data_IF_130182084183
#
_entry.id   IF_130182084183
#
_cell.length_a   1.000
_cell.length_b   1.000
_cell.length_c   1.000
_cell.angle_alpha   90.00
_cell.angle_beta   90.00
_cell.angle_gamma   90.00
#
_symmetry.space_group_name_H-M   'P 1'
#
loop_
_entity.id
_entity.type
_entity.pdbx_description
1 polymer ?
#
# COMPACT_ATOMS: atom_id res chain seq x y z
N UNK A 1 -27.10 69.41 26.15
CA UNK A 1 -26.54 68.07 26.94
C UNK A 1 -26.82 67.32 26.40
N UNK A 2 -26.00 66.18 26.90
CA UNK A 2 -25.81 65.17 25.90
C UNK A 2 -26.12 63.97 25.40
N UNK A 3 -26.14 63.62 24.33
CA UNK A 3 -26.47 62.23 23.80
C UNK A 3 -25.77 60.95 24.08
N UNK A 4 -26.74 59.85 24.24
CA UNK A 4 -26.15 58.81 24.39
C UNK A 4 -26.90 57.41 23.56
N UNK A 5 -26.38 57.25 22.39
CA UNK A 5 -26.46 56.32 21.15
C UNK A 5 -25.67 55.09 21.79
N UNK A 6 -26.60 54.39 21.64
CA UNK A 6 -25.95 52.91 22.43
C UNK A 6 -25.67 52.06 21.09
N UNK A 7 -24.27 52.15 21.12
CA UNK A 7 -23.72 51.07 19.99
C UNK A 7 -23.67 49.47 19.92
N UNK A 8 -24.81 48.89 20.07
CA UNK A 8 -24.73 47.36 19.73
C UNK A 8 -23.46 46.68 18.84
N UNK A 9 -21.88 46.60 19.70
CA UNK A 9 -20.49 46.14 19.52
C UNK A 9 -20.88 44.24 19.28
N UNK A 10 -21.64 43.60 18.22
CA UNK A 10 -21.68 42.43 17.85
C UNK A 10 -20.44 41.76 17.72
N UNK A 11 -19.89 41.24 18.50
CA UNK A 11 -18.21 40.51 18.70
C UNK A 11 -18.50 39.42 17.38
N UNK A 12 -18.60 39.58 16.35
CA UNK A 12 -18.20 38.17 15.52
C UNK A 12 -16.88 37.61 16.00
N UNK A 13 -17.36 36.39 16.78
CA UNK A 13 -16.18 35.19 16.95
C UNK A 13 -15.54 34.59 15.62
N UNK A 14 -14.49 35.10 14.80
CA UNK A 14 -14.11 34.11 13.79
C UNK A 14 -13.44 32.81 14.56
N UNK A 15 -14.29 31.77 14.27
CA UNK A 15 -13.47 30.76 14.56
C UNK A 15 -12.70 29.96 13.12
N UNK A 16 -11.44 30.30 13.50
CA UNK A 16 -10.27 29.51 12.82
C UNK A 16 -10.38 27.92 12.54
N UNK A 17 -11.05 27.83 11.20
CA UNK A 17 -11.11 26.31 11.25
C UNK A 17 -9.70 26.12 10.87
N UNK A 18 -9.03 25.90 11.71
CA UNK A 18 -7.45 24.80 11.69
C UNK A 18 -7.38 23.65 10.87
N UNK A 19 -7.52 22.87 9.65
CA UNK A 19 -7.44 21.96 8.79
C UNK A 19 -6.48 21.43 9.73
N UNK A 20 -7.27 19.93 10.17
CA UNK A 20 -6.58 19.32 11.25
C UNK A 20 -5.45 18.66 9.85
N UNK A 21 -4.46 18.30 10.23
CA UNK A 21 -2.77 17.21 9.66
C UNK A 21 -3.96 16.83 9.04
N UNK A 22 -3.92 16.26 7.96
CA UNK A 22 -4.55 14.80 7.08
C UNK A 22 -3.12 14.23 7.90
N UNK A 23 -3.48 13.12 8.59
CA UNK A 23 -2.52 12.12 9.16
C UNK A 23 -2.02 11.69 7.73
N UNK A 24 -0.22 11.77 7.39
CA UNK A 24 0.06 11.35 6.32
C UNK A 24 -0.09 9.42 6.61
N UNK A 25 -0.87 8.82 5.83
CA UNK A 25 -1.35 7.53 5.91
C UNK A 25 0.05 7.17 4.83
N UNK A 26 0.75 6.00 5.75
CA UNK A 26 1.63 5.39 5.66
C UNK A 26 1.59 4.20 5.00
N UNK A 27 2.25 3.71 3.62
CA UNK A 27 2.03 2.14 3.46
C UNK A 27 3.40 1.52 3.41
N UNK A 28 3.50 0.30 3.30
CA UNK A 28 4.43 -0.71 3.46
C UNK A 28 4.05 -1.62 2.36
N UNK A 29 5.15 -2.14 1.54
CA UNK A 29 5.48 -4.21 1.41
C UNK A 29 6.37 -4.65 1.94
N UNK A 30 5.76 -5.89 2.26
CA UNK A 30 7.60 -6.82 2.67
C UNK A 30 7.01 -7.87 1.84
N UNK A 31 8.18 -8.64 1.43
CA UNK A 31 8.30 -9.64 0.38
C UNK A 31 9.47 -10.70 1.00
N UNK A 32 8.99 -12.23 1.04
CA UNK A 32 9.78 -13.27 1.35
C UNK A 32 10.03 -14.23 -0.54
N UNK A 33 11.17 -14.18 -0.45
CA UNK A 33 11.47 -14.78 -2.03
C UNK A 33 12.93 -15.73 -2.11
N UNK A 34 13.24 -16.80 -2.49
CA UNK A 34 13.96 -17.43 -2.94
C UNK A 34 14.53 -17.29 -4.12
N UNK A 35 15.86 -17.36 -4.19
CA UNK A 35 16.74 -17.02 -5.88
C UNK A 35 15.80 -18.12 -6.82
N UNK A 36 15.03 -19.22 -6.82
CA UNK A 36 14.06 -19.64 -7.35
C UNK A 36 12.24 -19.71 -7.06
N UNK A 37 11.98 -18.45 -7.21
CA UNK A 37 10.41 -18.21 -7.04
C UNK A 37 9.68 -19.20 -7.77
N UNK A 38 10.23 -19.69 -9.04
CA UNK A 38 8.89 -20.65 -9.55
C UNK A 38 8.88 -21.98 -9.14
N UNK A 39 9.64 -22.38 -8.19
CA UNK A 39 9.69 -23.51 -7.04
C UNK A 39 9.25 -23.38 -5.49
N UNK A 40 9.96 -22.22 -5.15
CA UNK A 40 9.93 -21.92 -3.76
C UNK A 40 8.46 -20.85 -3.88
N UNK A 41 7.56 -20.46 -4.44
CA UNK A 41 6.46 -19.21 -4.11
C UNK A 41 7.23 -18.18 -3.88
N UNK A 42 6.48 -17.18 -3.56
CA UNK A 42 7.04 -15.72 -2.95
C UNK A 42 5.50 -15.39 -1.84
N UNK A 43 5.81 -14.94 -0.90
CA UNK A 43 5.47 -14.83 0.28
C UNK A 43 5.11 -12.75 0.16
N UNK A 44 4.09 -12.56 0.12
CA UNK A 44 3.62 -11.33 0.01
C UNK A 44 2.97 -10.49 1.01
N UNK A 45 2.98 -9.27 1.85
CA UNK A 45 2.34 -8.62 2.77
C UNK A 45 2.54 -7.56 2.58
N UNK A 46 1.33 -6.49 2.80
CA UNK A 46 1.34 -4.72 2.35
C UNK A 46 0.22 -4.40 3.08
N UNK A 47 0.53 -3.36 3.32
CA UNK A 47 -0.37 -2.23 3.90
C UNK A 47 -0.28 -0.55 3.47
N UNK A 48 -1.76 -0.15 3.72
CA UNK A 48 -1.75 1.38 3.62
C UNK A 48 -2.55 1.82 4.12
N UNK A 49 -3.12 2.85 4.57
CA UNK A 49 -3.98 3.41 6.09
C UNK A 49 -3.01 3.88 7.01
N UNK A 50 -1.90 3.22 7.22
CA UNK A 50 -1.24 3.25 8.56
C UNK A 50 -1.38 4.58 9.34
N UNK A 51 -1.34 4.49 10.16
CA UNK A 51 -1.13 5.83 11.01
C UNK A 51 0.31 6.65 11.09
N UNK A 52 1.58 5.44 10.86
CA UNK A 52 2.70 5.92 10.36
C UNK A 52 3.56 4.76 9.77
N UNK A 53 4.62 5.37 9.13
CA UNK A 53 5.51 4.19 8.96
C UNK A 53 5.39 2.45 9.83
N UNK A 54 5.92 2.93 10.88
CA UNK A 54 6.40 1.77 11.54
C UNK A 54 5.05 0.71 11.72
N UNK A 55 4.30 1.51 11.80
CA UNK A 55 2.83 0.68 12.03
C UNK A 55 2.48 -0.07 10.35
N UNK A 56 2.58 0.88 9.51
CA UNK A 56 2.79 0.04 7.95
C UNK A 56 3.78 -0.69 8.19
N UNK A 57 5.00 -0.81 7.97
CA UNK A 57 5.96 -1.92 8.52
C UNK A 57 5.47 -3.24 9.32
N UNK A 58 5.13 -3.15 10.02
CA UNK A 58 4.85 -3.83 11.23
C UNK A 58 3.52 -4.77 10.21
N UNK A 59 2.46 -3.96 9.73
CA UNK A 59 1.43 -5.22 9.53
C UNK A 59 1.77 -5.70 7.98
N UNK A 60 2.33 -4.55 7.51
CA UNK A 60 2.94 -5.58 6.03
C UNK A 60 3.82 -6.71 6.57
N UNK A 61 4.86 -6.70 7.08
CA UNK A 61 5.92 -7.96 7.06
C UNK A 61 4.92 -9.35 7.84
N UNK A 62 4.16 -9.13 8.63
CA UNK A 62 3.05 -10.04 9.92
C UNK A 62 2.10 -10.81 8.93
N UNK A 63 1.66 -9.92 7.68
CA UNK A 63 0.79 -10.46 6.48
C UNK A 63 1.85 -11.23 5.52
N UNK A 64 2.88 -10.80 5.54
CA UNK A 64 3.86 -11.56 4.41
C UNK A 64 4.41 -12.74 5.27
N UNK A 65 4.46 -13.07 6.18
CA UNK A 65 5.27 -14.23 7.75
C UNK A 65 3.79 -14.62 7.80
N UNK A 66 2.69 -14.50 7.43
CA UNK A 66 1.39 -15.11 7.65
C UNK A 66 1.44 -15.77 6.41
N UNK A 67 1.27 -15.22 4.96
CA UNK A 67 0.77 -16.06 3.79
C UNK A 67 0.98 -17.06 3.69
N UNK A 68 -0.22 -17.68 3.60
CA UNK A 68 -0.60 -19.05 3.16
C UNK A 68 -0.15 -19.52 1.69
N UNK A 69 0.34 -19.03 0.35
CA UNK A 69 0.44 -19.00 -0.95
C UNK A 69 2.00 -19.79 -0.92
N UNK A 70 2.86 -19.62 -0.27
CA UNK A 70 4.14 -19.86 0.02
C UNK A 70 4.51 -20.79 1.22
N UNK A 71 5.36 -21.60 0.92
CA UNK A 71 6.00 -22.32 2.61
C UNK A 71 6.95 -21.61 3.33
N UNK A 72 6.58 -22.41 4.60
CA UNK A 72 7.47 -21.60 5.87
C UNK A 72 8.94 -21.11 5.15
N UNK A 73 9.66 -21.73 4.79
CA UNK A 73 10.92 -21.71 4.08
C UNK A 73 10.95 -20.01 3.31
N UNK A 74 9.93 -19.50 2.82
CA UNK A 74 9.64 -18.69 1.81
C UNK A 74 9.35 -17.12 2.71
N UNK A 75 8.63 -17.82 3.61
CA UNK A 75 8.00 -16.74 4.68
C UNK A 75 9.05 -16.30 5.61
N UNK A 76 10.34 -17.20 6.08
CA UNK A 76 10.68 -16.92 7.21
C UNK A 76 11.75 -15.66 6.61
N UNK A 77 11.81 -15.59 4.94
CA UNK A 77 12.39 -14.52 4.14
C UNK A 77 11.77 -13.33 4.45
N UNK A 78 10.75 -13.32 4.71
CA UNK A 78 10.04 -11.82 4.61
C UNK A 78 10.68 -10.94 5.28
N UNK A 79 10.78 -9.51 4.22
CA UNK A 79 11.94 -8.39 4.50
C UNK A 79 10.75 -6.87 3.92
N UNK A 80 11.15 -6.07 5.15
CA UNK A 80 10.33 -5.02 4.12
C UNK A 80 11.29 -4.69 3.02
N UNK A 81 10.15 -3.89 1.72
CA UNK A 81 11.37 -3.87 0.53
C UNK A 81 11.13 -2.20 0.83
N UNK A 82 10.06 -1.65 0.67
CA UNK A 82 9.64 -0.22 0.83
C UNK A 82 8.60 0.42 1.75
N UNK A 83 8.55 1.43 2.13
CA UNK A 83 7.40 2.39 2.54
C UNK A 83 7.07 3.37 1.37
N UNK A 84 5.60 3.97 1.83
CA UNK A 84 5.26 4.84 0.63
C UNK A 84 4.02 5.55 1.18
N UNK A 85 3.38 6.78 0.74
CA UNK A 85 2.69 7.83 1.03
C UNK A 85 2.24 8.21 -0.13
N UNK A 86 1.10 8.64 -0.16
CA UNK A 86 0.29 9.14 -1.24
C UNK A 86 0.58 8.39 -2.46
N UNK A 87 0.33 7.03 -2.48
CA UNK A 87 1.06 6.22 -3.56
C UNK A 87 0.04 4.63 -3.36
N UNK A 88 -0.43 4.34 -4.75
CA UNK A 88 -1.14 3.12 -4.70
C UNK A 88 -0.20 1.75 -5.28
N UNK A 89 -0.36 0.65 -4.55
CA UNK A 89 -0.28 -0.26 -4.13
C UNK A 89 -0.91 -1.71 -5.61
N UNK A 90 -0.15 -2.15 -6.32
CA UNK A 90 -0.66 -3.53 -6.79
C UNK A 90 0.09 -4.51 -6.83
N UNK A 91 -0.26 -5.83 -6.65
CA UNK A 91 -0.04 -7.09 -6.43
C UNK A 91 -0.56 -8.00 -7.45
N UNK A 92 0.08 -8.74 -8.47
CA UNK A 92 -0.12 -9.38 -9.73
C UNK A 92 0.39 -10.61 -9.31
N UNK A 93 0.05 -11.31 -9.37
CA UNK A 93 0.22 -13.21 -9.40
C UNK A 93 -0.13 -13.97 -10.89
N UNK A 94 0.50 -14.94 -10.96
CA UNK A 94 0.23 -16.44 -11.62
C UNK A 94 -0.36 -17.52 -10.66
N UNK A 95 -1.76 -17.58 -10.92
CA UNK A 95 -2.63 -18.44 -9.65
C UNK A 95 -2.71 -19.93 -9.26
N UNK A 96 -1.35 -19.91 -10.34
CA UNK A 96 -0.65 -21.59 -9.79
C UNK A 96 -0.20 -21.68 -8.55
N UNK A 97 -0.28 -22.87 -8.06
CA UNK A 97 0.44 -22.78 -6.73
C UNK A 97 2.00 -23.08 -7.11
N UNK A 98 2.37 -22.38 -6.16
CA UNK A 98 4.03 -21.95 -6.35
C UNK A 98 4.62 -20.13 -6.63
N UNK A 99 3.22 -19.96 -6.97
CA UNK A 99 3.27 -18.47 -8.28
C UNK A 99 4.44 -18.42 -8.82
N UNK A 100 4.44 -19.13 -9.86
CA UNK A 100 5.73 -18.85 -10.96
C UNK A 100 6.36 -17.31 -11.57
N UNK A 101 4.42 -16.78 -11.64
CA UNK A 101 4.98 -15.18 -12.12
C UNK A 101 4.42 -14.48 -10.41
N UNK A 102 5.54 -13.22 -10.13
CA UNK A 102 4.76 -12.13 -9.81
C UNK A 102 5.47 -11.03 -9.59
N UNK A 103 4.97 -9.53 -9.44
CA UNK A 103 5.00 -8.97 -9.56
C UNK A 103 3.99 -7.41 -9.10
N UNK A 104 4.78 -6.61 -8.19
CA UNK A 104 4.01 -5.56 -7.58
C UNK A 104 4.54 -3.97 -7.80
N UNK A 105 4.31 -3.54 -8.14
CA UNK A 105 3.98 -1.90 -8.26
C UNK A 105 3.76 -1.12 -7.38
N UNK A 106 4.14 0.00 -6.73
CA UNK A 106 3.47 0.94 -6.01
C UNK A 106 3.84 2.72 -7.37
N UNK A 107 2.96 3.22 -7.63
CA UNK A 107 2.63 4.19 -8.78
C UNK A 107 1.64 5.55 -7.72
N UNK A 108 1.47 6.40 -8.25
CA UNK A 108 0.57 7.89 -7.91
C UNK A 108 -0.72 6.83 -8.17
N UNK A 109 -0.95 6.58 -9.52
CA UNK A 109 -2.77 6.32 -9.67
C UNK A 109 -3.08 4.24 -9.67
N UNK A 110 -3.56 4.17 -9.19
CA UNK A 110 -4.04 2.32 -9.08
C UNK A 110 -4.11 2.22 -10.91
N UNK A 111 -4.37 3.02 -11.26
CA UNK A 111 -4.10 2.21 -12.91
C UNK A 111 -2.89 1.63 -13.22
N UNK A 112 -1.82 2.49 -12.95
CA UNK A 112 -0.44 2.38 -13.27
C UNK A 112 0.12 1.47 -12.23
N UNK A 113 -0.57 1.51 -11.14
CA UNK A 113 0.44 0.51 -10.02
C UNK A 113 -0.18 -1.17 -10.84
N UNK A 114 -1.49 -0.99 -10.92
CA UNK A 114 -1.90 -2.08 -11.51
C UNK A 114 -1.06 -2.65 -12.90
N UNK A 115 -1.14 -1.96 -14.10
CA UNK A 115 -0.67 -2.05 -15.02
C UNK A 115 1.05 -2.48 -15.16
N UNK A 116 2.15 -1.92 -14.79
CA UNK A 116 3.45 -2.28 -14.11
C UNK A 116 3.49 -3.49 -12.89
N UNK A 117 2.19 -3.63 -12.33
CA UNK A 117 2.37 -5.43 -11.04
C UNK A 117 2.37 -5.86 -11.73
N UNK A 118 1.20 -6.04 -13.43
CA UNK A 118 1.29 -6.89 -14.45
C UNK A 118 2.18 -7.07 -14.88
N UNK A 119 2.71 -6.17 -15.85
CA UNK A 119 3.55 -6.43 -16.46
C UNK A 119 5.12 -6.96 -15.62
N UNK A 120 5.85 -7.14 -14.53
CA UNK A 120 6.42 -7.67 -13.60
C UNK A 120 6.18 -9.21 -13.14
N UNK A 121 4.81 -9.14 -12.99
CA UNK A 121 4.46 -10.76 -13.07
C UNK A 121 4.65 -11.43 -14.27
N UNK A 122 4.43 -10.77 -15.89
CA UNK A 122 4.52 -11.81 -17.02
C UNK A 122 5.95 -11.57 -16.98
N UNK A 123 7.19 -10.82 -16.40
CA UNK A 123 8.67 -10.52 -16.68
C UNK A 123 8.88 -12.10 -15.74
N UNK A 124 8.31 -12.76 -14.93
CA UNK A 124 8.55 -13.22 -14.31
C UNK A 124 8.37 -14.97 -14.37
N UNK A 125 6.76 -14.66 -15.15
CA UNK A 125 6.34 -16.31 -14.91
C UNK A 125 6.43 -16.96 -16.21
N UNK A 126 7.56 -17.04 -17.19
CA UNK A 126 7.84 -17.50 -18.12
C UNK A 126 7.01 -17.81 -19.11
N UNK A 127 6.45 -19.32 -20.14
CA UNK A 127 5.57 -19.39 -20.11
C UNK A 127 4.06 -19.05 -19.78
N UNK A 128 3.78 -18.66 -18.84
CA UNK A 128 2.91 -18.56 -18.04
C UNK A 128 2.65 -17.20 -17.83
N UNK A 129 2.85 -16.01 -18.48
CA UNK A 129 2.75 -15.09 -18.34
C UNK A 129 1.06 -14.50 -18.80
N UNK A 130 0.95 -15.02 -19.52
CA UNK A 130 -0.62 -14.76 -19.65
C UNK A 130 -1.63 -15.16 -18.53
N UNK A 131 -1.09 -15.72 -18.03
CA UNK A 131 -1.75 -16.07 -16.98
C UNK A 131 -2.27 -15.61 -15.71
N UNK A 132 -0.74 -14.48 -15.82
CA UNK A 132 -0.74 -13.32 -14.91
C UNK A 132 -2.31 -12.63 -14.27
N UNK A 133 -2.51 -12.25 -13.37
CA UNK A 133 -4.07 -11.46 -13.05
C UNK A 133 -3.65 -10.45 -11.55
N UNK A 134 -4.52 -9.44 -11.80
CA UNK A 134 -4.49 -8.77 -10.56
C UNK A 134 -4.96 -9.45 -9.51
N UNK A 135 -4.14 -9.58 -8.45
CA UNK A 135 -4.23 -10.29 -7.33
C UNK A 135 -4.71 -9.63 -6.02
N UNK A 136 -4.53 -8.49 -5.68
CA UNK A 136 -4.82 -7.40 -4.51
C UNK A 136 -3.89 -5.76 -4.99
N UNK A 137 -4.65 -5.04 -4.39
CA UNK A 137 -4.36 -3.37 -4.71
C UNK A 137 -5.06 -2.59 -3.78
N UNK A 138 -4.60 -1.15 -3.77
CA UNK A 138 -5.00 -0.34 -2.92
C UNK A 138 -4.15 1.02 -2.69
N UNK A 139 -4.84 2.17 -2.85
CA UNK A 139 -4.22 3.38 -2.74
C UNK A 139 -4.08 3.41 -0.79
N UNK A 140 -3.11 4.86 -0.67
CA UNK A 140 -2.74 5.08 0.27
C UNK A 140 -2.88 6.48 0.42
N UNK A 141 -3.20 7.63 1.49
CA UNK A 141 -3.37 8.53 1.87
C UNK A 141 -4.40 9.01 0.55
N UNK A 142 -4.28 10.26 -0.30
CA UNK A 142 -4.87 11.69 -0.72
C UNK A 142 -4.93 10.87 -2.29
N UNK A 143 -4.17 9.57 -2.76
CA UNK A 143 -4.28 8.44 -3.49
C UNK A 143 -5.74 7.65 -3.46
N UNK A 144 -6.44 7.96 -2.30
CA UNK A 144 -7.86 6.84 -2.21
C UNK A 144 -8.74 7.69 -2.94
#
# INVERSE_FOLDING_TARGET
MTSFSIRTIALLALTAFVPAPQADAAGAIAVGQTTNVAKDGVAIGWATGSVNKERAESVAKQKCLDFKGAPQTTRDRCRIITTFENQCIAISLDPKAGTPGYGYAIRPTLTEAKGEALERCRSTAGDRAKQCVDSDSSCDGSAR
#
